data_IF_022281211120
#
_entry.id   IF_022281211120
#
_cell.length_a   1.000
_cell.length_b   1.000
_cell.length_c   1.000
_cell.angle_alpha   90.00
_cell.angle_beta   90.00
_cell.angle_gamma   90.00
#
_symmetry.space_group_name_H-M   'P 1'
#
loop_
_entity.id
_entity.type
_entity.pdbx_description
1 polymer ?
#
# COMPACT_ATOMS: atom_id res chain seq x y z
N UNK A 1 26.27 8.57 -28.60
CA UNK A 1 25.62 9.56 -27.71
C UNK A 1 24.82 8.40 -27.24
N UNK A 2 25.02 8.10 -25.72
CA UNK A 2 24.46 6.86 -24.84
C UNK A 2 22.92 6.89 -24.64
N UNK A 3 21.86 6.00 -25.29
CA UNK A 3 20.84 6.34 -24.58
C UNK A 3 20.57 5.02 -23.48
N UNK A 4 20.44 6.09 -22.36
CA UNK A 4 20.39 5.34 -21.01
C UNK A 4 19.27 4.69 -20.55
N UNK A 5 18.85 3.72 -20.57
CA UNK A 5 17.30 3.05 -20.36
C UNK A 5 17.16 3.52 -18.28
N UNK A 6 16.26 4.54 -18.57
CA UNK A 6 15.93 5.21 -17.10
C UNK A 6 15.17 4.07 -16.55
N UNK A 7 16.29 3.77 -15.41
CA UNK A 7 16.06 2.87 -14.09
C UNK A 7 15.57 4.07 -13.41
N UNK A 8 13.96 3.56 -13.24
CA UNK A 8 13.20 4.65 -12.52
C UNK A 8 13.96 4.29 -11.36
N UNK A 9 14.54 4.85 -10.20
CA UNK A 9 14.65 4.28 -8.96
C UNK A 9 13.56 4.07 -8.14
N UNK A 10 12.48 4.15 -8.43
CA UNK A 10 11.42 3.70 -7.88
C UNK A 10 10.01 2.55 -8.61
N UNK A 11 9.92 1.19 -8.06
CA UNK A 11 9.03 0.52 -8.11
C UNK A 11 7.92 1.12 -8.51
N UNK A 12 7.37 0.54 -9.39
CA UNK A 12 5.80 0.60 -9.93
C UNK A 12 4.69 0.21 -8.47
N UNK A 13 4.86 -0.71 -7.70
CA UNK A 13 4.67 -1.47 -6.70
C UNK A 13 4.73 -0.24 -5.61
N UNK A 14 5.55 0.51 -5.11
CA UNK A 14 5.65 1.80 -4.59
C UNK A 14 4.79 2.51 -4.97
N UNK A 15 4.55 3.00 -5.87
CA UNK A 15 3.50 4.36 -6.57
C UNK A 15 1.95 3.64 -5.93
N UNK A 16 1.80 2.41 -6.51
CA UNK A 16 0.59 1.96 -6.05
C UNK A 16 0.23 1.79 -4.33
N UNK A 17 1.42 1.52 -3.61
CA UNK A 17 1.01 1.26 -2.64
C UNK A 17 0.57 2.92 -1.62
N UNK A 18 2.13 3.61 -2.01
CA UNK A 18 1.66 4.57 -1.76
C UNK A 18 0.32 5.96 -2.02
N UNK A 19 -0.28 5.29 -3.09
CA UNK A 19 -1.34 5.94 -3.67
C UNK A 19 -2.87 5.56 -2.70
N UNK A 20 -2.76 3.98 -2.66
CA UNK A 20 -3.84 3.45 -2.21
C UNK A 20 -3.72 4.01 -0.12
N UNK A 21 -2.56 4.29 0.25
CA UNK A 21 -2.40 4.31 1.27
C UNK A 21 -3.27 5.67 1.68
N UNK A 22 -2.70 6.89 0.67
CA UNK A 22 -3.25 8.33 0.49
C UNK A 22 -4.90 7.93 0.54
N UNK A 23 -5.41 7.53 -0.52
CA UNK A 23 -6.84 7.14 -0.71
C UNK A 23 -7.83 6.79 0.60
N UNK A 24 -7.06 5.96 1.41
CA UNK A 24 -7.44 5.41 2.53
C UNK A 24 -7.54 6.33 3.71
N UNK A 25 -6.10 6.86 3.61
CA UNK A 25 -6.36 8.30 4.25
C UNK A 25 -7.09 8.84 4.59
N UNK A 26 -7.26 9.37 3.37
CA UNK A 26 -8.21 10.14 3.34
C UNK A 26 -9.77 9.78 3.31
N UNK A 27 -10.15 8.70 3.92
CA UNK A 27 -11.56 7.98 4.43
C UNK A 27 -11.53 7.88 6.19
N UNK A 28 -10.22 8.19 6.54
CA UNK A 28 -9.95 7.91 8.00
C UNK A 28 -9.11 6.95 8.27
N UNK A 29 -9.03 5.64 7.10
CA UNK A 29 -7.65 4.36 7.48
C UNK A 29 -6.69 4.78 7.30
N UNK A 30 -5.87 4.06 8.47
CA UNK A 30 -5.17 4.23 8.53
C UNK A 30 -4.25 2.71 8.16
N UNK A 31 -4.12 2.67 6.85
CA UNK A 31 -3.61 1.35 6.29
C UNK A 31 -2.17 1.11 7.10
N UNK A 32 -1.93 -0.10 7.49
CA UNK A 32 -1.04 -0.76 8.11
C UNK A 32 -0.42 -1.68 7.11
N UNK A 33 0.30 -1.87 5.93
CA UNK A 33 0.45 -2.76 4.71
C UNK A 33 0.85 -4.15 5.44
N UNK A 34 -0.03 -5.26 5.35
CA UNK A 34 -0.18 -6.29 5.83
C UNK A 34 1.39 -7.18 6.07
N UNK A 35 2.75 -6.37 6.13
CA UNK A 35 4.27 -6.82 5.89
C UNK A 35 4.70 -6.91 7.27
N UNK A 36 4.28 -6.21 8.15
CA UNK A 36 4.62 -6.48 9.43
C UNK A 36 3.54 -6.91 11.01
N UNK A 37 2.42 -7.79 10.31
CA UNK A 37 1.58 -8.68 10.81
C UNK A 37 2.91 -9.60 10.96
N UNK A 38 3.96 -9.56 11.73
CA UNK A 38 4.77 -10.94 11.90
C UNK A 38 3.94 -11.93 12.70
N UNK A 39 3.77 -12.82 12.42
CA UNK A 39 3.06 -14.09 12.93
C UNK A 39 3.10 -14.40 14.74
N UNK A 40 2.14 -13.28 15.19
CA UNK A 40 2.32 -13.86 16.84
C UNK A 40 1.03 -15.02 17.02
N UNK A 41 1.68 -15.91 16.93
CA UNK A 41 1.40 -17.15 17.13
C UNK A 41 1.20 -17.10 18.73
N UNK A 42 0.25 -17.79 19.23
CA UNK A 42 -0.49 -17.25 20.92
C UNK A 42 0.39 -18.72 21.07
N UNK A 43 1.81 -18.46 21.36
CA UNK A 43 2.84 -19.77 22.50
C UNK A 43 1.88 -19.51 23.64
N UNK A 44 1.29 -20.27 23.13
CA UNK A 44 0.76 -21.03 25.39
C UNK A 44 1.67 -20.55 26.45
N UNK A 45 1.37 -20.00 27.75
CA UNK A 45 1.15 -20.37 28.49
C UNK A 45 2.87 -20.53 29.34
N UNK A 46 3.38 -19.71 30.24
CA UNK A 46 3.73 -19.61 31.23
C UNK A 46 3.96 -18.67 32.11
N UNK A 47 3.06 -19.22 33.20
CA UNK A 47 3.26 -18.20 34.50
C UNK A 47 4.14 -17.89 35.27
N UNK A 48 4.27 -17.10 36.27
CA UNK A 48 5.15 -15.36 36.76
C UNK A 48 5.91 -16.03 37.34
N UNK A 49 7.32 -15.40 37.63
CA UNK A 49 8.22 -15.58 38.69
C UNK A 49 8.64 -14.51 39.00
N UNK A 50 8.64 -13.56 40.56
CA UNK A 50 8.64 -12.73 40.75
C UNK A 50 10.03 -12.04 41.09
N UNK A 51 10.63 -10.96 40.97
CA UNK A 51 11.59 -10.75 41.36
C UNK A 51 12.95 -9.38 40.57
N UNK A 52 12.19 -8.08 41.10
CA UNK A 52 13.36 -6.86 41.22
C UNK A 52 14.52 -6.39 40.05
N UNK A 53 13.91 -4.85 39.83
CA UNK A 53 14.89 -4.38 39.69
C UNK A 53 15.40 -3.70 38.33
N UNK A 54 15.05 -2.77 38.55
CA UNK A 54 15.34 -0.82 37.19
C UNK A 54 15.81 -1.70 35.75
N UNK A 55 14.90 -0.33 34.71
CA UNK A 55 15.16 -0.40 33.31
C UNK A 55 16.85 0.05 33.14
N UNK A 56 16.98 -1.05 32.41
CA UNK A 56 18.73 -0.10 31.55
C UNK A 56 18.20 -0.20 30.43
N UNK A 57 17.78 1.00 29.23
CA UNK A 57 17.69 0.70 27.67
C UNK A 57 18.91 0.12 27.62
N UNK A 58 19.02 -0.82 27.07
CA UNK A 58 20.22 -1.21 26.53
C UNK A 58 20.13 -1.44 24.90
N UNK A 59 20.61 -0.53 24.30
CA UNK A 59 20.77 0.11 22.98
C UNK A 59 21.60 -1.16 22.30
N UNK A 60 20.40 -1.86 21.52
CA UNK A 60 20.77 -3.35 20.48
C UNK A 60 20.46 -2.29 18.85
N UNK A 61 21.68 -1.84 18.57
CA UNK A 61 21.66 -1.23 17.27
C UNK A 61 21.02 -2.46 16.12
N UNK A 62 19.77 -2.75 16.05
CA UNK A 62 19.07 -3.61 14.94
C UNK A 62 19.43 -3.16 13.49
N UNK A 63 20.86 -3.04 13.29
CA UNK A 63 21.01 -2.38 11.67
C UNK A 63 20.61 -3.74 11.15
N UNK A 64 19.38 -4.23 10.49
CA UNK A 64 19.08 -4.69 9.75
C UNK A 64 18.00 -4.76 8.76
N UNK A 65 18.94 -4.12 7.46
CA UNK A 65 18.02 -3.66 5.66
C UNK A 65 16.99 -3.27 6.44
N UNK A 66 17.30 -1.70 6.11
CA UNK A 66 16.29 -0.37 5.31
C UNK A 66 16.63 -1.27 4.25
N UNK A 67 15.67 -1.78 3.29
CA UNK A 67 15.67 -1.80 2.14
C UNK A 67 15.20 -0.30 1.57
N UNK A 68 16.32 0.18 0.71
CA UNK A 68 16.67 1.48 0.14
C UNK A 68 15.72 1.04 -0.64
N UNK A 69 14.75 1.57 -0.56
CA UNK A 69 13.65 1.62 -1.13
C UNK A 69 13.80 3.16 -1.55
N UNK A 70 13.64 3.40 -2.78
CA UNK A 70 14.10 4.94 -3.24
C UNK A 70 12.90 5.10 -3.42
N UNK A 71 12.76 6.62 -2.60
CA UNK A 71 11.45 7.50 -2.45
C UNK A 71 10.61 7.48 -3.67
N UNK A 72 9.83 7.12 -3.96
CA UNK A 72 8.43 7.69 -5.37
C UNK A 72 8.89 9.34 -5.69
N UNK A 73 9.24 9.78 -6.36
CA UNK A 73 9.69 11.21 -6.55
C UNK A 73 8.26 12.15 -6.08
N UNK A 74 8.57 12.82 -5.16
CA UNK A 74 7.68 13.92 -4.89
C UNK A 74 6.25 14.49 -6.17
N UNK A 75 7.15 15.06 -7.05
CA UNK A 75 6.64 15.31 -8.15
C UNK A 75 5.45 14.04 -8.52
N UNK A 76 6.13 12.94 -8.86
CA UNK A 76 5.18 11.90 -9.28
C UNK A 76 4.11 11.65 -8.48
N UNK A 77 4.22 11.38 -6.97
CA UNK A 77 3.44 11.10 -6.57
C UNK A 77 2.26 12.16 -6.56
N UNK A 78 2.02 13.49 -6.07
CA UNK A 78 1.29 14.34 -5.84
C UNK A 78 0.52 14.91 -7.48
N UNK A 79 1.36 14.56 -8.41
CA UNK A 79 0.39 14.60 -10.11
C UNK A 79 -0.21 13.70 -9.97
N UNK A 80 -0.01 12.16 -9.36
CA UNK A 80 -0.93 10.97 -9.14
C UNK A 80 -1.69 11.14 -8.31
N UNK A 81 -1.70 12.05 -7.29
CA UNK A 81 -2.89 12.36 -6.36
C UNK A 81 -4.06 12.95 -6.68
N UNK A 82 -3.45 14.07 -7.50
CA UNK A 82 -4.48 15.37 -8.02
C UNK A 82 -4.59 15.20 -9.26
N UNK A 83 -4.07 14.14 -10.27
CA UNK A 83 -5.27 13.54 -11.20
C UNK A 83 -6.36 12.59 -11.09
N UNK A 84 -5.90 11.59 -9.52
CA UNK A 84 -6.38 10.68 -9.36
C UNK A 84 -8.20 11.33 -8.64
N UNK A 85 -7.79 12.76 -7.96
CA UNK A 85 -8.83 13.17 -7.04
C UNK A 85 -9.48 13.71 -8.06
N UNK A 86 -8.97 14.46 -9.21
CA UNK A 86 -9.67 14.83 -10.36
C UNK A 86 -10.75 14.17 -11.31
N UNK A 87 -10.16 12.85 -11.24
CA UNK A 87 -10.80 11.92 -12.00
C UNK A 87 -11.98 11.06 -11.17
N UNK A 88 -11.95 11.32 -9.87
CA UNK A 88 -13.04 10.39 -8.86
C UNK A 88 -14.09 11.76 -8.83
N UNK A 89 -13.65 13.15 -8.81
CA UNK A 89 -14.44 13.89 -8.93
C UNK A 89 -15.26 13.90 -10.19
N UNK A 90 -14.78 13.75 -11.02
CA UNK A 90 -15.39 13.87 -12.51
C UNK A 90 -16.43 12.65 -12.17
N UNK A 91 -15.92 11.69 -12.19
CA UNK A 91 -16.80 10.15 -12.61
C UNK A 91 -17.36 9.36 -10.84
N UNK A 92 -17.71 10.07 -10.33
CA UNK A 92 -18.28 10.00 -8.94
C UNK A 92 -19.08 9.07 -8.80
N UNK A 93 -20.18 10.06 -10.16
CA UNK A 93 -21.67 9.58 -10.23
C UNK A 93 -21.51 7.58 -10.85
N UNK A 94 -20.88 7.78 -12.14
CA UNK A 94 -21.04 6.56 -12.51
C UNK A 94 -20.12 5.70 -12.05
N UNK A 95 -19.12 5.89 -11.29
CA UNK A 95 -18.48 4.63 -10.40
C UNK A 95 -19.34 4.37 -9.48
N UNK A 96 -20.22 5.56 -8.73
CA UNK A 96 -21.07 5.01 -7.42
C UNK A 96 -21.73 3.82 -8.65
N UNK A 97 -22.13 4.19 -9.89
CA UNK A 97 -23.36 3.18 -10.23
C UNK A 97 -22.77 1.59 -10.45
N UNK A 98 -21.72 1.68 -11.20
CA UNK A 98 -20.93 1.22 -11.43
C UNK A 98 -20.43 -0.28 -10.66
N UNK A 99 -20.10 0.73 -9.61
CA UNK A 99 -19.77 -0.24 -8.18
C UNK A 99 -20.90 -1.03 -7.28
N UNK A 100 -21.57 -0.53 -7.38
CA UNK A 100 -23.10 -0.88 -6.88
C UNK A 100 -23.91 -2.37 -7.67
N UNK A 101 -23.41 -2.08 -8.51
CA UNK A 101 -23.38 -3.38 -9.85
C UNK A 101 -22.32 -4.69 -9.40
N UNK A 102 -21.25 -4.46 -9.05
CA UNK A 102 -19.97 -5.27 -8.97
C UNK A 102 -20.43 -6.12 -7.45
N UNK A 103 -20.38 -7.39 -7.23
CA UNK A 103 -20.75 -7.79 -6.53
C UNK A 103 -18.83 -8.36 -6.00
N UNK A 104 -18.48 -7.32 -5.47
CA UNK A 104 -17.15 -7.70 -4.85
C UNK A 104 -17.02 -8.90 -3.51
N UNK A 105 -16.84 -10.01 -4.10
CA UNK A 105 -16.30 -11.14 -2.95
C UNK A 105 -14.91 -11.56 -3.18
N UNK A 106 -14.42 -12.10 -1.87
CA UNK A 106 -13.06 -12.45 -2.37
C UNK A 106 -12.60 -13.69 -3.53
N UNK A 107 -13.99 -14.10 -4.11
CA UNK A 107 -13.81 -15.38 -5.01
C UNK A 107 -13.89 -14.55 -6.10
N UNK A 108 -14.71 -13.07 -6.24
CA UNK A 108 -14.85 -12.77 -7.93
C UNK A 108 -13.82 -11.48 -8.02
N UNK A 109 -13.17 -10.77 -6.79
CA UNK A 109 -12.47 -9.64 -7.00
C UNK A 109 -11.33 -9.77 -8.08
N UNK A 110 -10.29 -10.99 -8.12
CA UNK A 110 -9.77 -10.93 -8.76
C UNK A 110 -9.98 -10.75 -10.78
N UNK A 111 -11.22 -11.88 -10.79
CA UNK A 111 -11.80 -11.47 -11.88
C UNK A 111 -12.45 -10.11 -12.83
N UNK A 112 -12.69 -9.77 -11.47
CA UNK A 112 -13.69 -8.57 -12.17
C UNK A 112 -12.38 -7.55 -11.71
N UNK A 113 -11.47 -7.34 -11.55
CA UNK A 113 -10.30 -6.33 -11.74
C UNK A 113 -9.71 -6.97 -12.99
N UNK A 114 -9.52 -7.90 -13.06
CA UNK A 114 -9.05 -8.28 -14.40
C UNK A 114 -9.10 -7.50 -15.63
N UNK A 115 -11.20 -8.09 -15.72
CA UNK A 115 -11.72 -7.78 -16.71
C UNK A 115 -12.38 -6.06 -16.97
N UNK A 116 -12.07 -5.48 -15.63
CA UNK A 116 -12.15 -3.82 -15.45
C UNK A 116 -10.50 -3.65 -16.21
N UNK A 117 -9.42 -3.66 -16.06
CA UNK A 117 -7.68 -3.89 -16.17
C UNK A 117 -7.85 -4.07 -17.56
N UNK A 118 -8.50 -4.85 -18.35
CA UNK A 118 -8.57 -5.39 -19.64
C UNK A 118 -9.44 -4.71 -20.52
N UNK A 119 -10.55 -4.16 -19.97
CA UNK A 119 -10.95 -2.98 -20.57
C UNK A 119 -10.67 -1.46 -20.52
N UNK A 120 -10.14 -1.16 -19.59
CA UNK A 120 -9.44 0.37 -19.57
C UNK A 120 -8.13 0.10 -20.41
N UNK A 121 -7.45 -0.91 -20.93
CA UNK A 121 -5.93 -0.76 -21.90
C UNK A 121 -6.24 -1.18 -22.75
N UNK A 122 -7.34 -1.84 -23.54
CA UNK A 122 -7.88 -2.24 -24.70
C UNK A 122 -7.43 -1.23 -26.05
N UNK A 123 -7.36 -0.23 -26.29
CA UNK A 123 -6.64 0.65 -27.03
C UNK A 123 -5.64 1.26 -26.73
N UNK A 124 -5.03 1.03 -25.92
CA UNK A 124 -3.14 1.33 -25.78
C UNK A 124 -3.25 2.25 -25.00
#
# INVERSE_FOLDING_TARGET
>A
MMAHPGIRDYSNREIVLRYIHYKLSQKGYDWVASGDRENVSPAVGTFPALGGLVPLPSAAVSNLAATEEHPVPQVVYSTLCQAGDEFSRRYQRDFNQMSGQLHLTPVTARSHFMAVVEELFRDG
#
